data_IF_330541008148
#
_entry.id   IF_330541008148
#
_cell.length_a   1.000
_cell.length_b   1.000
_cell.length_c   1.000
_cell.angle_alpha   90.00
_cell.angle_beta   90.00
_cell.angle_gamma   90.00
#
_symmetry.space_group_name_H-M   'P 1'
#
loop_
_entity.id
_entity.type
_entity.pdbx_description
1 polymer ?
#
# COMPACT_ATOMS: atom_id res chain seq x y z
N UNK A 1 8.96 -15.93 11.66
CA UNK A 1 7.36 -16.71 12.55
C UNK A 1 7.15 -17.86 11.50
N UNK A 2 6.61 -19.40 11.55
CA UNK A 2 6.04 -20.16 10.72
C UNK A 2 4.67 -19.74 11.71
N UNK A 3 3.64 -19.17 10.11
CA UNK A 3 2.53 -19.14 10.30
C UNK A 3 1.80 -20.89 10.23
N UNK A 4 0.60 -20.67 11.28
CA UNK A 4 -0.30 -21.93 10.88
C UNK A 4 -1.37 -21.70 10.77
N UNK A 5 -2.52 -22.37 10.83
CA UNK A 5 -3.95 -22.14 10.56
C UNK A 5 -4.50 -20.63 11.04
N UNK A 6 -4.19 -21.09 12.73
CA UNK A 6 -4.75 -20.03 13.98
C UNK A 6 -3.83 -18.74 13.34
N UNK A 7 -3.04 -18.14 13.27
CA UNK A 7 -2.24 -17.45 12.81
C UNK A 7 -3.24 -16.85 11.47
N UNK A 8 -3.64 -17.44 10.31
CA UNK A 8 -4.59 -16.68 9.20
C UNK A 8 -5.51 -16.57 9.56
N UNK A 9 -6.30 -17.30 9.99
CA UNK A 9 -7.75 -16.99 11.02
C UNK A 9 -7.82 -15.77 12.06
N UNK A 10 -6.70 -15.61 12.47
CA UNK A 10 -6.50 -14.04 13.17
C UNK A 10 -6.45 -13.07 11.92
N UNK A 11 -5.41 -13.05 11.50
CA UNK A 11 -5.12 -12.13 10.32
C UNK A 11 -6.45 -12.04 9.28
N UNK A 12 -7.19 -13.29 9.41
CA UNK A 12 -9.09 -12.75 8.34
C UNK A 12 -9.97 -11.82 8.76
N UNK A 13 -9.85 -12.34 10.37
CA UNK A 13 -10.79 -11.77 11.00
C UNK A 13 -10.53 -10.59 11.26
N UNK A 14 -9.02 -10.00 11.82
CA UNK A 14 -8.40 -8.54 11.04
C UNK A 14 -8.83 -7.75 10.50
N UNK A 15 -8.38 -8.38 9.22
CA UNK A 15 -9.04 -7.74 7.88
C UNK A 15 -10.68 -7.32 8.15
N UNK A 16 -11.42 -8.68 8.47
CA UNK A 16 -12.68 -8.61 8.15
C UNK A 16 -13.61 -6.69 8.85
N UNK A 17 -12.52 -7.38 10.34
CA UNK A 17 -12.96 -6.01 11.33
C UNK A 17 -12.66 -4.53 10.81
N UNK A 18 -11.37 -4.91 10.00
CA UNK A 18 -11.38 -3.53 9.65
C UNK A 18 -12.02 -2.91 8.27
N UNK A 19 -12.33 -3.79 7.69
CA UNK A 19 -13.04 -3.94 6.43
C UNK A 19 -14.76 -3.52 6.62
N UNK A 20 -15.57 -4.23 7.43
CA UNK A 20 -16.84 -4.01 8.34
C UNK A 20 -16.92 -2.44 9.39
N UNK A 21 -15.73 -1.94 9.75
CA UNK A 21 -15.12 -1.20 10.39
C UNK A 21 -14.99 0.23 9.69
N UNK A 22 -14.11 0.90 10.28
CA UNK A 22 -13.75 2.42 9.96
C UNK A 22 -13.29 2.63 8.48
N UNK A 23 -12.63 1.49 8.54
CA UNK A 23 -11.73 1.45 7.27
C UNK A 23 -12.02 1.28 5.59
N UNK A 24 -13.23 1.12 4.99
CA UNK A 24 -14.35 1.35 4.47
C UNK A 24 -14.88 2.39 4.59
N UNK A 25 -14.79 2.78 5.61
CA UNK A 25 -15.73 4.09 5.81
C UNK A 25 -14.87 5.83 5.54
N UNK A 26 -13.70 5.72 5.44
CA UNK A 26 -12.34 6.43 5.28
C UNK A 26 -12.77 7.36 3.61
N UNK A 27 -12.81 8.60 3.74
CA UNK A 27 -12.94 9.61 2.56
C UNK A 27 -11.88 8.94 1.95
N UNK A 28 -11.84 8.96 0.24
CA UNK A 28 -11.27 8.73 -0.54
C UNK A 28 -9.62 9.95 -0.42
N UNK A 29 -9.90 11.28 0.14
CA UNK A 29 -9.06 11.72 0.39
C UNK A 29 -8.04 11.29 2.08
N UNK A 30 -9.12 10.30 2.92
CA UNK A 30 -8.00 10.44 4.19
C UNK A 30 -7.44 8.78 3.82
N UNK A 31 -8.01 7.97 2.96
CA UNK A 31 -6.77 7.31 2.21
C UNK A 31 -5.62 7.87 1.39
N UNK A 32 -5.67 8.39 0.92
CA UNK A 32 -4.82 9.19 -0.10
C UNK A 32 -3.55 9.91 1.20
N UNK A 33 -3.72 10.71 1.78
CA UNK A 33 -2.92 10.98 2.98
C UNK A 33 -2.05 9.59 3.87
N UNK A 34 -2.92 8.73 3.74
CA UNK A 34 -1.94 7.65 4.53
C UNK A 34 -1.36 6.82 3.55
N UNK A 35 -1.50 6.74 2.16
CA UNK A 35 -0.88 6.19 1.32
C UNK A 35 0.47 7.33 0.95
N UNK A 36 0.32 8.11 1.29
CA UNK A 36 1.29 9.49 0.87
C UNK A 36 2.35 9.50 2.03
N UNK A 37 1.71 8.81 3.29
CA UNK A 37 2.40 8.58 4.62
C UNK A 37 3.59 7.56 4.48
N UNK A 38 2.61 6.39 4.23
CA UNK A 38 3.26 5.47 3.64
C UNK A 38 4.62 5.30 2.77
N UNK A 39 4.39 6.30 1.43
CA UNK A 39 5.74 6.80 0.60
C UNK A 39 6.77 7.12 1.21
N UNK A 40 6.53 8.21 2.02
CA UNK A 40 7.38 9.48 3.07
C UNK A 40 7.82 8.56 3.88
N UNK A 41 7.38 7.36 4.38
CA UNK A 41 8.15 6.38 5.35
C UNK A 41 9.14 5.65 4.45
N UNK A 42 8.69 4.75 3.40
CA UNK A 42 9.66 3.99 2.81
C UNK A 42 10.77 5.04 1.81
N UNK A 43 10.76 6.30 1.98
CA UNK A 43 11.35 7.10 1.42
C UNK A 43 12.37 7.61 2.38
N UNK A 44 11.92 7.80 3.38
CA UNK A 44 12.89 8.05 4.72
C UNK A 44 14.08 6.49 5.14
N UNK A 45 13.31 5.03 4.98
CA UNK A 45 13.93 4.34 4.86
C UNK A 45 14.39 3.09 4.12
N UNK A 46 14.55 3.94 2.82
CA UNK A 46 14.91 3.08 1.62
C UNK A 46 16.18 2.41 1.47
N UNK A 47 17.33 2.90 2.13
CA UNK A 47 18.66 1.98 2.07
C UNK A 47 18.99 0.96 3.12
N UNK A 48 17.63 1.35 4.37
CA UNK A 48 17.44 0.12 5.39
C UNK A 48 16.95 -0.78 4.70
N UNK A 49 15.49 -0.65 3.79
CA UNK A 49 14.96 -1.73 3.17
C UNK A 49 15.47 -2.34 1.94
N UNK A 50 16.09 -1.40 1.17
CA UNK A 50 17.26 -2.05 0.09
C UNK A 50 18.20 -2.85 0.67
N UNK A 51 18.80 -2.57 1.82
CA UNK A 51 19.61 -3.63 2.38
C UNK A 51 19.25 -4.92 2.90
N UNK A 52 17.80 -5.03 4.01
CA UNK A 52 16.86 -6.06 3.86
C UNK A 52 17.09 -7.15 3.06
N UNK A 53 15.79 -6.45 1.85
CA UNK A 53 15.79 -7.28 0.46
C UNK A 53 16.94 -8.41 -0.19
N UNK A 54 17.96 -7.02 -0.07
CA UNK A 54 19.40 -7.57 -0.58
C UNK A 54 20.07 -8.38 0.12
N UNK A 55 20.05 -8.34 1.64
CA UNK A 55 20.44 -9.70 2.24
C UNK A 55 19.36 -10.85 2.10
N UNK A 56 18.11 -10.66 1.75
CA UNK A 56 17.26 -11.92 2.50
C UNK A 56 17.49 -12.37 0.31
N UNK A 57 16.94 -11.10 -0.45
CA UNK A 57 17.16 -12.32 -1.99
C UNK A 57 18.22 -12.46 -2.62
N UNK A 58 19.18 -11.72 -2.52
CA UNK A 58 20.84 -11.96 -3.06
C UNK A 58 21.02 -10.91 -3.81
N UNK A 59 19.51 -9.93 -4.22
CA UNK A 59 20.06 -9.11 -5.36
C UNK A 59 21.03 -7.92 -4.94
N UNK A 60 22.25 -7.79 -5.83
CA UNK A 60 23.19 -6.77 -5.42
C UNK A 60 22.64 -5.50 -5.19
N UNK A 61 23.17 -4.96 -4.46
CA UNK A 61 22.48 -3.75 -3.21
C UNK A 61 22.68 -2.37 -4.46
N UNK A 62 23.38 -1.89 -5.36
CA UNK A 62 22.87 -1.39 -6.45
C UNK A 62 21.57 -1.04 -7.17
N UNK A 63 21.15 -2.72 -7.29
CA UNK A 63 20.18 -3.17 -8.37
C UNK A 63 18.84 -2.80 -7.32
N UNK A 64 18.96 -3.11 -5.95
CA UNK A 64 17.74 -2.71 -5.00
C UNK A 64 17.50 -1.59 -4.79
N UNK A 65 18.75 -0.42 -4.30
CA UNK A 65 19.07 0.72 -4.23
C UNK A 65 17.84 1.66 -4.98
N UNK A 66 18.65 0.87 -6.74
CA UNK A 66 17.86 2.00 -8.11
C UNK A 66 16.35 1.91 -8.25
N UNK A 67 15.43 0.85 -7.54
CA UNK A 67 14.25 0.60 -7.58
C UNK A 67 13.40 1.71 -6.65
N UNK A 68 14.36 2.56 -5.94
CA UNK A 68 13.83 3.88 -5.39
C UNK A 68 12.76 4.37 -5.95
N UNK A 69 12.50 5.22 -7.04
CA UNK A 69 11.79 5.78 -7.79
C UNK A 69 10.43 4.95 -8.19
N UNK A 70 10.49 3.56 -8.34
CA UNK A 70 9.41 3.02 -9.03
C UNK A 70 8.93 2.62 -7.84
N UNK A 71 9.06 2.20 -6.76
CA UNK A 71 8.36 2.04 -5.41
C UNK A 71 7.51 2.90 -4.87
N UNK A 72 8.41 3.62 -4.63
CA UNK A 72 7.88 4.84 -4.15
C UNK A 72 6.74 5.71 -5.50
N UNK A 73 7.19 5.76 -6.48
CA UNK A 73 6.16 6.20 -7.57
C UNK A 73 5.27 5.55 -7.41
N UNK A 74 5.36 4.09 -7.26
CA UNK A 74 3.61 3.22 -7.59
C UNK A 74 3.00 3.53 -6.33
N UNK A 75 3.66 3.65 -5.06
CA UNK A 75 2.79 4.04 -3.84
C UNK A 75 2.33 5.57 -4.07
N UNK A 76 2.93 6.40 -4.50
CA UNK A 76 2.42 7.96 -4.79
C UNK A 76 1.21 7.78 -5.63
N UNK A 77 1.37 7.52 -6.93
CA UNK A 77 0.16 6.97 -8.00
C UNK A 77 -0.98 6.76 -7.31
N UNK A 78 -0.75 5.33 -6.71
CA UNK A 78 -2.31 4.95 -5.70
C UNK A 78 -3.00 5.54 -4.70
N UNK A 79 -1.97 6.80 -4.42
CA UNK A 79 -2.42 7.62 -3.47
C UNK A 79 -3.18 8.52 -4.31
N UNK A 80 -3.07 9.01 -5.50
CA UNK A 80 -3.41 9.81 -6.24
C UNK A 80 -4.70 8.92 -6.44
N UNK A 81 -4.72 8.09 -7.15
CA UNK A 81 -6.14 7.25 -7.17
C UNK A 81 -7.01 7.03 -6.11
N UNK A 82 -6.76 6.96 -5.33
CA UNK A 82 -7.68 6.66 -4.42
C UNK A 82 -8.71 8.10 -4.18
N UNK A 83 -8.77 9.17 -4.79
CA UNK A 83 -9.34 10.55 -4.93
C UNK A 83 -9.78 10.30 -6.11
N UNK A 84 -9.07 9.84 -7.22
CA UNK A 84 -9.94 9.75 -8.61
C UNK A 84 -10.93 8.74 -9.41
N UNK A 85 -11.02 7.67 -7.75
CA UNK A 85 -12.31 6.93 -8.30
C UNK A 85 -13.42 7.85 -8.04
N UNK A 86 -14.56 7.77 -9.63
CA UNK A 86 -15.45 7.72 -9.28
C UNK A 86 -16.69 7.13 -9.92
N UNK A 87 -18.03 7.37 -9.55
CA UNK A 87 -18.82 6.84 -10.72
C UNK A 87 -19.24 7.11 -12.12
N UNK A 88 -19.94 6.45 -12.70
CA UNK A 88 -20.52 6.96 -14.27
C UNK A 88 -21.77 6.87 -14.00
N UNK A 89 -22.78 8.15 -13.91
CA UNK A 89 -24.02 8.07 -14.47
C UNK A 89 -24.52 8.12 -15.79
N UNK A 90 -24.98 6.82 -16.52
CA UNK A 90 -26.45 7.11 -17.22
C UNK A 90 -27.51 8.16 -17.54
N UNK A 91 -26.76 8.69 -18.73
CA UNK A 91 -27.95 9.86 -19.05
C UNK A 91 -29.51 8.99 -19.81
N UNK A 92 -30.53 9.93 -19.27
CA UNK A 92 -31.77 9.73 -19.70
C UNK A 92 -32.29 9.68 -21.29
N UNK A 93 -32.27 8.63 -21.46
CA UNK A 93 -32.76 8.87 -23.39
C UNK A 93 -34.07 9.84 -23.23
N UNK A 94 -33.86 10.89 -24.01
CA UNK A 94 -34.65 12.15 -24.57
C UNK A 94 -34.53 11.77 -26.03
#
# INVERSE_FOLDING_TARGET
PRGDRDDIELAVAAARRAFDGPWSRYKPYERQVLLLRIADLFEKHWEEISRSDTTDMGMPIVRTLANRNRVIGMLRYYAGMATSLHGETIENSL
#
